data_IF_075457112056
#
_entry.id   IF_075457112056
#
_cell.length_a   1.000
_cell.length_b   1.000
_cell.length_c   1.000
_cell.angle_alpha   90.00
_cell.angle_beta   90.00
_cell.angle_gamma   90.00
#
_symmetry.space_group_name_H-M   'P 1'
#
loop_
_entity.id
_entity.type
_entity.pdbx_description
1 polymer ?
#
# COMPACT_ATOMS: atom_id res chain seq x y z
N UNK A 1 22.50 19.25 -12.14
CA UNK A 1 23.26 18.31 -11.84
C UNK A 1 23.80 17.65 -12.61
N UNK A 2 25.35 17.09 -12.65
CA UNK A 2 25.66 16.05 -13.49
C UNK A 2 24.99 14.78 -13.22
N UNK A 3 25.09 14.19 -12.37
CA UNK A 3 23.96 13.49 -11.69
C UNK A 3 22.38 12.61 -12.41
N UNK A 4 21.53 13.26 -12.52
CA UNK A 4 20.38 13.78 -12.37
C UNK A 4 20.01 12.37 -13.73
N UNK A 5 20.48 12.26 -14.97
CA UNK A 5 20.56 11.83 -15.82
C UNK A 5 20.57 10.27 -15.49
N UNK A 6 21.16 9.83 -14.24
CA UNK A 6 20.85 8.34 -13.67
C UNK A 6 19.77 7.90 -13.60
N UNK A 7 18.91 8.91 -12.85
CA UNK A 7 17.87 8.90 -11.91
C UNK A 7 16.78 8.08 -13.45
N UNK A 8 16.44 8.71 -14.17
CA UNK A 8 15.91 8.46 -14.74
C UNK A 8 15.54 7.00 -15.62
N UNK A 9 16.63 5.85 -15.59
CA UNK A 9 16.97 4.97 -16.07
C UNK A 9 17.40 3.60 -15.00
N UNK A 10 17.50 4.35 -13.59
CA UNK A 10 18.38 4.28 -12.16
C UNK A 10 17.24 2.56 -11.73
N UNK A 11 18.10 1.08 -11.30
CA UNK A 11 17.06 0.70 -10.76
C UNK A 11 16.49 0.85 -9.29
N UNK A 12 16.57 2.26 -8.66
CA UNK A 12 15.67 2.54 -7.54
C UNK A 12 14.52 3.79 -8.51
N UNK A 13 14.15 3.79 -10.08
CA UNK A 13 13.20 4.63 -9.99
C UNK A 13 12.21 4.01 -10.39
N UNK A 14 10.57 4.45 -9.30
CA UNK A 14 9.67 3.87 -8.89
C UNK A 14 8.72 4.22 -10.15
N UNK A 15 8.29 2.87 -11.42
CA UNK A 15 7.59 2.98 -12.40
C UNK A 15 6.48 2.88 -12.10
N UNK A 16 6.16 2.09 -11.14
CA UNK A 16 4.66 2.27 -11.05
C UNK A 16 4.05 2.62 -9.72
N UNK A 17 3.32 2.65 -9.06
CA UNK A 17 2.12 2.74 -7.62
C UNK A 17 2.21 1.74 -6.96
N UNK A 18 3.06 1.61 -5.71
CA UNK A 18 3.42 0.61 -5.00
C UNK A 18 2.25 0.76 -3.60
N UNK A 19 2.14 -0.46 -3.29
CA UNK A 19 0.86 -0.64 -1.68
C UNK A 19 1.64 -1.83 -1.35
N UNK A 20 1.88 -1.98 -0.07
CA UNK A 20 2.42 -2.91 0.64
C UNK A 20 1.27 -4.00 0.55
N UNK A 21 1.79 -5.36 -0.08
CA UNK A 21 0.59 -6.73 -0.75
C UNK A 21 -0.67 -7.13 0.65
N UNK A 22 0.39 -7.05 1.81
CA UNK A 22 -0.89 -7.37 3.22
C UNK A 22 -1.92 -6.31 3.20
N UNK A 23 -1.78 -4.87 3.14
CA UNK A 23 -2.32 -4.14 3.03
C UNK A 23 -3.68 -3.91 1.40
N UNK A 24 -3.14 -4.47 0.51
CA UNK A 24 -3.82 -4.67 -0.31
C UNK A 24 -4.43 -5.95 -0.60
N UNK A 25 -3.99 -7.09 -0.12
CA UNK A 25 -5.00 -8.04 0.41
C UNK A 25 -6.68 -8.12 1.00
N UNK A 26 -6.16 -7.20 2.08
CA UNK A 26 -7.35 -6.74 2.98
C UNK A 26 -8.16 -6.01 2.39
N UNK A 27 -7.23 -5.01 1.37
CA UNK A 27 -8.49 -4.05 0.74
C UNK A 27 -9.16 -4.52 -0.32
N UNK A 28 -8.54 -5.57 -1.08
CA UNK A 28 -9.05 -6.43 -2.00
C UNK A 28 -10.70 -7.18 -1.55
N UNK A 29 -10.35 -7.61 -0.50
CA UNK A 29 -11.00 -8.59 0.26
C UNK A 29 -12.72 -7.67 0.95
N UNK A 30 -12.22 -6.61 1.38
CA UNK A 30 -13.39 -5.75 1.95
C UNK A 30 -13.93 -4.86 0.86
N UNK A 31 -13.17 -4.60 -0.04
CA UNK A 31 -13.97 -3.94 -1.22
C UNK A 31 -14.94 -4.89 -2.01
N UNK A 32 -14.91 -6.35 -2.24
CA UNK A 32 -15.92 -7.43 -2.59
C UNK A 32 -17.33 -6.85 -1.76
N UNK A 33 -17.03 -6.58 -0.53
CA UNK A 33 -18.55 -7.01 0.07
C UNK A 33 -19.45 -5.13 0.74
N UNK A 34 -18.03 -4.49 0.64
CA UNK A 34 -18.15 -3.12 0.88
C UNK A 34 -17.83 -1.72 -0.32
N UNK A 35 -18.80 -1.06 0.11
CA UNK A 35 -18.46 0.70 -0.28
C UNK A 35 -16.76 1.27 0.54
N UNK A 36 -15.79 1.62 -0.51
CA UNK A 36 -14.98 2.03 -0.51
C UNK A 36 -14.26 3.12 0.72
N UNK A 37 -15.54 3.57 1.55
CA UNK A 37 -15.00 4.27 2.79
C UNK A 37 -15.56 3.04 3.83
N UNK A 38 -16.38 2.54 3.83
CA UNK A 38 -16.44 1.47 4.81
C UNK A 38 -15.88 0.40 4.53
N UNK A 39 -15.30 -0.29 3.89
CA UNK A 39 -14.22 -1.03 3.53
C UNK A 39 -12.82 -0.80 4.12
N UNK A 40 -12.37 0.42 4.02
CA UNK A 40 -11.42 1.17 4.99
C UNK A 40 -11.69 1.19 6.26
N UNK A 41 -12.94 1.74 6.97
CA UNK A 41 -13.56 1.65 7.74
C UNK A 41 -13.00 0.55 8.47
N UNK A 42 -13.68 -0.71 8.09
CA UNK A 42 -13.76 -2.21 8.33
C UNK A 42 -12.07 -2.55 8.73
N UNK A 43 -11.28 -2.15 8.01
CA UNK A 43 -9.58 -2.36 8.07
C UNK A 43 -8.99 -1.72 9.45
N UNK A 44 -9.07 -0.38 9.51
CA UNK A 44 -8.47 0.64 10.33
C UNK A 44 -8.68 0.91 11.57
N UNK A 45 -10.18 0.49 11.65
CA UNK A 45 -10.83 0.15 13.57
C UNK A 45 -10.86 -1.24 13.90
N UNK A 46 -9.98 -2.44 13.18
CA UNK A 46 -10.01 -3.17 13.47
C UNK A 46 -8.28 -3.78 13.91
N UNK A 47 -8.11 -3.82 15.09
CA UNK A 47 -6.30 -3.67 15.69
C UNK A 47 -5.87 -4.80 14.93
N UNK A 48 -6.19 -5.81 14.94
CA UNK A 48 -5.38 -7.17 14.08
C UNK A 48 -5.12 -6.64 12.74
N UNK A 49 -6.21 -6.20 11.87
CA UNK A 49 -6.04 -6.36 10.49
C UNK A 49 -5.28 -4.73 10.45
N UNK A 50 -5.35 -3.96 11.23
CA UNK A 50 -4.28 -2.90 11.46
C UNK A 50 -3.06 -3.22 11.46
N UNK A 51 -2.75 -4.06 12.69
CA UNK A 51 -1.11 -4.44 12.58
C UNK A 51 -0.58 -5.25 11.88
N UNK A 52 -1.46 -6.01 10.93
CA UNK A 52 -0.65 -6.90 10.21
C UNK A 52 -0.23 -6.17 8.75
N UNK A 53 -0.13 -5.01 8.71
CA UNK A 53 0.17 -3.83 7.87
C UNK A 53 1.05 -2.95 8.63
N UNK A 54 0.62 -2.40 9.20
CA UNK A 54 1.95 -1.51 9.98
C UNK A 54 2.83 -1.52 10.79
N UNK A 55 2.97 -3.10 11.40
CA UNK A 55 4.22 -3.52 11.46
C UNK A 55 5.43 -4.09 10.76
N UNK A 56 4.75 -3.69 9.39
CA UNK A 56 5.35 -3.94 8.38
C UNK A 56 5.94 -2.90 7.34
N UNK A 57 5.88 -1.86 7.99
CA UNK A 57 6.08 -0.66 7.13
C UNK A 57 7.75 -0.65 7.81
N UNK A 58 8.48 -0.07 6.74
CA UNK A 58 10.14 0.43 6.72
C UNK A 58 10.35 -1.04 5.50
#
# INVERSE_FOLDING_TARGET
GASYSWYLYSGNRVKYPLVRSRLLKLWREARAAMPPVAAWKSIVENPVKRAAYVKKRG
#
